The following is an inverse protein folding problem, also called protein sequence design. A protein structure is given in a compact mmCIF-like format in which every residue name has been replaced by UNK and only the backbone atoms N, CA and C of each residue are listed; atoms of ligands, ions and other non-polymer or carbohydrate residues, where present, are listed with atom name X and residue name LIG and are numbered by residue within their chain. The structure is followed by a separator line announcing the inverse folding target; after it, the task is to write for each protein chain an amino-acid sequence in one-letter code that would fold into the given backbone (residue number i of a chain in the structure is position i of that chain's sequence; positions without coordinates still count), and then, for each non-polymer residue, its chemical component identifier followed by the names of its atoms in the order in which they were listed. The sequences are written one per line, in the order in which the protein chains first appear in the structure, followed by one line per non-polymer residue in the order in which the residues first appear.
data_IF_868780824669
#
_entry.id   IF_868780824669
#
_cell.length_a   1.000
_cell.length_b   1.000
_cell.length_c   1.000
_cell.angle_alpha   90.00
_cell.angle_beta   90.00
_cell.angle_gamma   90.00
#
_symmetry.space_group_name_H-M   'P 1'
#
loop_
_entity.id
_entity.type
_entity.pdbx_description
1 polymer ?
#
# COMPACT_ATOMS: atom_id res chain seq x y z
N UNK A 1 -26.64 -5.77 13.34
CA UNK A 1 -25.45 -4.97 12.63
C UNK A 1 -24.17 -5.94 11.89
N UNK A 2 -24.08 -7.09 12.52
CA UNK A 2 -22.92 -8.40 11.83
C UNK A 2 -23.79 -8.82 9.85
N UNK A 3 -25.20 -8.76 9.99
CA UNK A 3 -25.87 -9.16 8.71
C UNK A 3 -25.40 -7.56 7.70
N UNK A 4 -25.69 -6.40 8.02
CA UNK A 4 -25.41 -5.63 7.47
C UNK A 4 -23.84 -5.20 6.78
N UNK A 5 -22.83 -5.80 7.55
CA UNK A 5 -21.43 -5.65 7.25
C UNK A 5 -21.22 -6.91 6.14
N UNK A 6 -21.59 -8.58 6.25
CA UNK A 6 -21.56 -9.35 5.22
C UNK A 6 -21.80 -8.73 4.05
N UNK A 7 -23.43 -8.67 4.02
CA UNK A 7 -24.20 -8.29 3.18
C UNK A 7 -23.10 -7.02 1.69
N UNK A 8 -22.95 -6.06 2.73
CA UNK A 8 -21.66 -4.89 1.97
C UNK A 8 -20.29 -5.98 1.60
N UNK A 9 -19.97 -6.47 2.59
CA UNK A 9 -18.54 -7.05 2.00
C UNK A 9 -18.83 -8.16 0.43
N UNK A 10 -20.32 -8.70 0.40
CA UNK A 10 -20.27 -9.26 -0.71
C UNK A 10 -21.03 -9.05 -1.49
N UNK A 11 -21.65 -7.57 -1.71
CA UNK A 11 -21.62 -6.43 -2.91
C UNK A 11 -20.36 -6.24 -3.23
N UNK A 12 -19.52 -5.41 -2.57
CA UNK A 12 -18.40 -4.74 -2.82
C UNK A 12 -17.38 -6.34 -3.93
N UNK A 13 -17.51 -7.35 -3.09
CA UNK A 13 -16.91 -8.30 -4.15
C UNK A 13 -17.49 -8.73 -5.26
N UNK A 14 -19.19 -8.61 -5.22
CA UNK A 14 -19.55 -9.12 -6.29
C UNK A 14 -18.92 -8.08 -7.79
N UNK A 15 -19.30 -6.62 -7.17
CA UNK A 15 -18.23 -5.27 -7.93
C UNK A 15 -17.10 -6.02 -8.59
N UNK A 16 -16.46 -6.05 -7.23
CA UNK A 16 -14.99 -6.19 -8.15
C UNK A 16 -14.65 -7.41 -9.22
N UNK A 17 -15.40 -8.67 -9.07
CA UNK A 17 -15.44 -9.52 -9.88
C UNK A 17 -15.85 -9.64 -10.90
N UNK A 18 -16.88 -9.17 -11.41
CA UNK A 18 -18.14 -8.15 -12.36
C UNK A 18 -16.84 -7.43 -13.42
N UNK A 19 -16.34 -6.47 -12.34
CA UNK A 19 -15.51 -5.40 -13.29
C UNK A 19 -14.38 -6.18 -13.90
N UNK A 20 -13.23 -7.37 -13.30
CA UNK A 20 -12.12 -7.42 -13.50
C UNK A 20 -12.51 -9.07 -14.60
N UNK A 21 -14.15 -8.84 -14.72
CA UNK A 21 -14.63 -10.28 -15.79
C UNK A 21 -14.04 -11.32 -15.20
N UNK A 22 -13.94 -11.67 -13.68
CA UNK A 22 -13.59 -13.22 -13.33
C UNK A 22 -14.34 -14.36 -12.86
N UNK A 23 -13.81 -15.10 -12.99
CA UNK A 23 -14.47 -16.39 -12.78
C UNK A 23 -14.65 -16.73 -11.18
N UNK A 24 -14.92 -17.35 -10.56
CA UNK A 24 -14.55 -17.85 -9.10
C UNK A 24 -13.35 -18.69 -9.05
N UNK A 25 -13.42 -19.48 -10.06
CA UNK A 25 -12.34 -20.47 -10.49
C UNK A 25 -11.40 -19.71 -10.96
N UNK A 26 -11.10 -18.91 -11.88
CA UNK A 26 -10.39 -17.99 -12.09
C UNK A 26 -9.80 -16.84 -10.73
N UNK A 27 -10.34 -16.78 -9.74
CA UNK A 27 -10.06 -15.72 -8.59
C UNK A 27 -9.54 -17.35 -7.92
N UNK A 28 -9.92 -18.71 -7.53
CA UNK A 28 -9.13 -19.52 -6.80
C UNK A 28 -7.74 -19.81 -7.59
N UNK A 29 -7.73 -19.68 -8.58
CA UNK A 29 -6.35 -19.51 -9.58
C UNK A 29 -5.44 -18.95 -8.97
N UNK A 30 -6.00 -17.42 -8.67
CA UNK A 30 -5.19 -16.16 -8.89
C UNK A 30 -4.70 -16.12 -7.06
N UNK A 31 -5.55 -16.66 -6.39
CA UNK A 31 -5.36 -16.76 -5.41
C UNK A 31 -4.42 -17.63 -4.54
N UNK A 32 -4.22 -18.75 -5.44
CA UNK A 32 -2.69 -19.64 -5.27
C UNK A 32 -2.93 -20.59 -4.51
N UNK A 33 -4.37 -21.18 -4.19
CA UNK A 33 -5.33 -21.99 -3.88
C UNK A 33 -5.36 -21.92 -1.76
N UNK A 34 -5.20 -20.76 -1.93
CA UNK A 34 -5.16 -20.22 -0.42
C UNK A 34 -6.87 -19.57 -0.56
N UNK A 35 -7.52 -19.63 -1.32
CA UNK A 35 -9.02 -19.21 -1.33
C UNK A 35 -9.74 -20.50 -2.23
N UNK A 36 -10.78 -21.62 -1.54
CA UNK A 36 -11.06 -22.69 -2.67
C UNK A 36 -12.58 -21.69 -3.91
N UNK A 37 -13.03 -22.13 -4.52
CA UNK A 37 -14.37 -21.89 -5.39
C UNK A 37 -15.17 -21.45 -4.26
N UNK A 38 -16.21 -22.66 -3.28
CA UNK A 38 -17.01 -22.76 -2.20
C UNK A 38 -17.13 -21.80 -1.58
N UNK A 39 -15.46 -21.35 -1.01
CA UNK A 39 -15.67 -20.35 -0.14
C UNK A 39 -15.87 -18.76 -1.00
N UNK A 40 -14.93 -18.43 -2.42
CA UNK A 40 -15.58 -17.15 -3.07
C UNK A 40 -17.53 -17.60 -3.13
N UNK A 41 -18.02 -18.60 -3.27
CA UNK A 41 -19.63 -18.50 -3.52
C UNK A 41 -20.07 -18.05 -2.55
N UNK A 42 -19.88 -18.44 -1.34
CA UNK A 42 -20.12 -18.25 0.31
C UNK A 42 -20.26 -16.68 0.12
N UNK A 43 -18.67 -16.66 0.90
CA UNK A 43 -18.78 -14.67 0.28
C UNK A 43 -19.46 -13.58 -0.65
N UNK A 44 -19.62 -13.93 -1.89
CA UNK A 44 -20.50 -13.80 -2.91
C UNK A 44 -21.86 -13.17 -2.31
N UNK A 45 -22.36 -14.51 -1.93
CA UNK A 45 -23.66 -14.39 -1.57
C UNK A 45 -24.03 -14.37 -0.33
N UNK A 46 -23.38 -13.70 0.48
CA UNK A 46 -23.01 -13.39 1.94
C UNK A 46 -23.70 -14.94 2.69
N UNK A 47 -23.51 -16.06 2.36
CA UNK A 47 -23.73 -17.06 3.07
C UNK A 47 -23.07 -17.23 4.30
N UNK A 48 -23.72 -17.52 5.58
CA UNK A 48 -22.57 -17.72 6.34
C UNK A 48 -22.13 -16.64 6.87
N UNK A 49 -20.91 -16.61 7.89
CA UNK A 49 -20.24 -15.49 8.34
C UNK A 49 -18.78 -16.13 7.84
N UNK A 50 -18.28 -15.43 6.55
CA UNK A 50 -17.04 -15.71 6.03
C UNK A 50 -16.53 -15.89 7.77
N UNK A 51 -15.24 -16.39 6.93
CA UNK A 51 -13.58 -16.01 8.10
C UNK A 51 -12.71 -14.93 7.37
N UNK A 52 -12.08 -14.03 8.13
CA UNK A 52 -11.78 -13.15 7.92
C UNK A 52 -10.57 -12.52 6.91
N UNK A 53 -9.90 -14.35 7.18
CA UNK A 53 -8.74 -14.87 6.29
C UNK A 53 -9.24 -14.60 5.04
N UNK A 54 -10.53 -15.72 4.91
CA UNK A 54 -11.32 -15.66 3.33
C UNK A 54 -11.23 -14.34 2.76
N UNK A 55 -11.63 -13.50 3.21
CA UNK A 55 -12.12 -12.22 2.95
C UNK A 55 -11.06 -11.09 2.64
N UNK A 56 -9.92 -11.27 3.50
CA UNK A 56 -8.39 -10.76 3.66
C UNK A 56 -7.68 -11.41 2.02
N UNK A 57 -7.63 -12.42 2.13
CA UNK A 57 -7.61 -13.13 0.66
C UNK A 57 -8.13 -12.66 -0.70
N UNK A 58 -9.52 -12.90 -0.56
CA UNK A 58 -10.05 -11.90 -1.72
C UNK A 58 -9.68 -10.65 -1.95
N UNK A 59 -9.52 -9.68 -1.04
CA UNK A 59 -9.71 -8.37 -0.86
C UNK A 59 -7.26 -8.62 -1.72
N UNK A 60 -6.89 -8.58 -1.03
CA UNK A 60 -5.46 -9.30 -1.66
C UNK A 60 -5.15 -9.61 -3.08
N UNK A 61 -6.24 -10.19 -3.25
CA UNK A 61 -6.60 -11.10 -4.91
C UNK A 61 -6.73 -9.90 -6.25
N UNK A 62 -7.39 -8.88 -4.90
CA UNK A 62 -7.78 -7.26 -6.24
C UNK A 62 -6.72 -6.18 -5.64
N UNK A 63 -5.26 -6.68 -5.03
CA UNK A 63 -4.23 -5.27 -4.50
C UNK A 63 -4.70 -4.66 -3.31
N UNK A 64 -6.31 -4.91 -3.01
CA UNK A 64 -6.71 -4.32 -1.69
C UNK A 64 -6.86 -4.88 0.18
N UNK A 65 -6.62 -4.39 0.71
CA UNK A 65 -6.89 -4.62 2.27
C UNK A 65 -7.80 -4.80 2.39
N UNK A 66 -8.18 -5.75 3.74
CA UNK A 66 -9.67 -6.23 4.08
C UNK A 66 -10.11 -4.84 4.68
N UNK A 67 -10.27 -3.69 4.91
CA UNK A 67 -10.72 -3.09 5.54
C UNK A 67 -11.62 -2.05 4.23
N UNK A 68 -10.77 -2.11 3.28
CA UNK A 68 -11.77 -1.32 2.48
C UNK A 68 -13.10 -1.98 1.73
N UNK A 69 -12.72 -3.38 1.90
CA UNK A 69 -13.97 -4.04 1.39
C UNK A 69 -15.24 -3.50 2.58
N UNK A 70 -15.09 -3.19 3.66
CA UNK A 70 -16.39 -2.31 4.65
C UNK A 70 -16.69 -1.13 4.36
N UNK A 71 -16.30 -0.65 3.24
CA UNK A 71 -16.36 0.54 2.85
C UNK A 71 -18.09 0.75 1.98
N UNK A 72 -19.37 1.98 2.02
CA UNK A 72 -19.50 1.82 1.31
C UNK A 72 -19.57 2.28 0.38
N UNK A 73 -20.20 2.21 -1.10
CA UNK A 73 -19.78 2.40 -2.16
C UNK A 73 -18.45 2.57 -2.50
N UNK A 74 -17.55 1.42 -2.52
CA UNK A 74 -16.87 1.09 -2.80
C UNK A 74 -16.36 0.94 -4.34
N UNK A 75 -15.58 1.71 -4.73
CA UNK A 75 -14.70 2.26 -6.13
C UNK A 75 -13.61 1.17 -6.43
N UNK A 76 -13.59 0.59 -7.28
CA UNK A 76 -12.39 -0.57 -7.31
C UNK A 76 -11.31 0.32 -8.34
N UNK A 77 -11.90 1.41 -9.03
CA UNK A 77 -10.94 2.06 -9.64
C UNK A 77 -10.40 3.09 -9.08
N UNK A 78 -10.50 3.61 -7.49
CA UNK A 78 -9.86 4.50 -6.63
C UNK A 78 -10.77 4.05 -5.83
N UNK A 79 -9.79 2.91 -4.77
CA UNK A 79 -10.30 2.45 -3.50
C UNK A 79 -9.88 3.64 -2.54
N UNK A 80 -10.68 3.85 -1.71
CA UNK A 80 -10.35 4.91 -0.35
C UNK A 80 -8.93 4.00 0.25
N UNK A 81 -7.83 4.67 0.50
CA UNK A 81 -6.67 5.01 0.67
C UNK A 81 -6.95 5.58 2.71
N UNK A 82 -6.46 5.48 3.49
CA UNK A 82 -5.85 6.06 4.50
C UNK A 82 -5.15 7.18 4.54
N UNK A 83 -5.63 7.59 5.40
CA UNK A 83 -4.97 9.09 5.55
C UNK A 83 -3.36 9.26 5.72
N UNK A 84 -2.45 9.17 5.22
CA UNK A 84 -1.10 8.68 5.28
C UNK A 84 -0.84 7.64 4.58
N UNK A 85 -1.15 6.58 4.23
CA UNK A 85 -0.68 5.21 3.07
C UNK A 85 -0.50 6.12 1.55
N UNK A 86 0.41 7.14 1.44
CA UNK A 86 1.19 6.77 0.27
C UNK A 86 1.75 5.20 -0.29
N UNK A 87 0.84 4.65 -0.84
CA UNK A 87 2.10 3.48 -1.63
C UNK A 87 3.91 3.73 -1.99
N UNK A 88 4.73 3.15 -0.81
CA UNK A 88 5.74 3.48 -0.75
C UNK A 88 6.28 5.25 -0.02
N UNK A 89 6.56 4.73 1.30
CA UNK A 89 7.86 5.11 2.13
C UNK A 89 7.22 6.85 2.26
N UNK A 90 6.39 7.96 2.56
CA UNK A 90 6.72 9.26 2.90
C UNK A 90 6.11 9.78 4.34
N UNK A 91 6.78 9.45 5.12
CA UNK A 91 6.68 10.32 6.43
C UNK A 91 5.50 11.40 6.22
N UNK A 92 4.58 11.65 6.75
CA UNK A 92 4.12 13.44 7.11
C UNK A 92 5.13 14.18 6.69
N UNK A 93 5.11 14.70 5.24
CA UNK A 93 5.96 15.93 4.63
C UNK A 93 6.13 17.01 5.26
N UNK A 94 7.54 17.79 6.31
CA UNK A 94 7.35 18.62 7.26
C UNK A 94 6.86 19.65 6.22
N UNK A 95 6.18 20.83 6.96
CA UNK A 95 6.15 22.39 6.02
C UNK A 95 7.53 22.46 4.81
N UNK A 96 8.70 22.48 5.52
CA UNK A 96 10.22 22.51 4.85
C UNK A 96 9.77 21.36 3.93
N UNK A 97 9.43 20.10 3.66
CA UNK A 97 10.22 19.12 2.84
C UNK A 97 8.94 19.65 1.47
N UNK A 98 7.48 20.02 2.43
CA UNK A 98 6.55 20.35 0.61
C UNK A 98 7.23 21.82 0.26
N UNK A 99 7.72 22.40 0.78
CA UNK A 99 8.60 24.00 0.19
C UNK A 99 9.69 23.32 -0.78
N UNK A 100 10.60 22.48 -0.10
CA UNK A 100 11.41 21.94 -1.04
C UNK A 100 11.19 21.32 -2.29
N UNK A 101 10.14 20.68 -2.22
CA UNK A 101 9.52 19.83 -3.60
C UNK A 101 9.11 20.61 -4.32
N UNK A 102 8.12 21.88 -3.69
CA UNK A 102 7.39 23.09 -4.86
C UNK A 102 8.50 23.64 -5.83
N UNK A 103 9.49 24.06 -4.89
CA UNK A 103 11.18 24.76 -5.55
C UNK A 103 11.47 24.31 -6.25
N UNK A 104 11.78 22.75 -6.37
CA UNK A 104 12.75 21.92 -6.89
C UNK A 104 11.95 21.25 -8.03
N UNK A 105 10.92 21.19 -7.94
CA UNK A 105 10.16 21.05 -10.04
C UNK A 105 9.59 22.55 -10.15
N UNK A 106 9.90 23.76 -9.83
CA UNK A 106 10.21 25.01 -10.50
C UNK A 106 11.68 25.59 -11.14
N UNK A 107 12.85 24.55 -10.84
CA UNK A 107 14.07 24.36 -11.31
C UNK A 107 13.88 24.04 -12.63
N UNK A 108 14.58 24.13 -13.79
CA UNK A 108 15.26 23.66 -14.65
C UNK A 108 15.39 22.29 -14.47
N UNK A 109 15.56 21.45 -15.74
CA UNK A 109 16.55 19.67 -15.32
C UNK A 109 17.68 19.60 -14.99
N UNK A 110 18.87 21.11 -15.06
CA UNK A 110 20.16 20.95 -15.57
C UNK A 110 20.64 21.76 -13.95
N UNK A 111 19.62 22.01 -13.24
CA UNK A 111 19.62 22.71 -11.75
C UNK A 111 19.04 21.93 -11.14
N UNK A 112 18.07 21.18 -11.58
CA UNK A 112 17.56 19.82 -10.59
C UNK A 112 18.46 18.21 -10.17
N UNK A 113 19.54 18.32 -11.79
CA UNK A 113 20.35 17.20 -11.85
C UNK A 113 21.41 17.47 -10.92
N UNK A 114 22.13 19.21 -10.60
CA UNK A 114 23.14 19.96 -9.23
C UNK A 114 22.19 19.95 -8.05
N UNK A 115 21.63 19.90 -7.64
CA UNK A 115 21.06 19.68 -6.80
C UNK A 115 20.82 18.06 -6.19
N UNK A 116 20.69 17.35 -6.85
CA UNK A 116 20.65 15.82 -6.86
C UNK A 116 22.32 15.28 -6.19
N UNK A 117 22.86 15.97 -7.35
CA UNK A 117 24.45 16.09 -6.92
C UNK A 117 25.16 16.41 -5.57
N UNK A 118 24.75 17.26 -5.11
CA UNK A 118 24.90 17.89 -3.73
C UNK A 118 24.26 17.35 -2.78
N UNK A 119 23.19 16.59 -2.73
CA UNK A 119 22.73 16.03 -2.17
C UNK A 119 23.22 14.66 -1.77
N UNK A 120 23.48 14.37 -3.03
CA UNK A 120 24.96 12.77 -2.79
C UNK A 120 25.80 13.16 -2.28
N UNK A 121 26.67 14.29 -2.43
CA UNK A 121 27.76 14.37 -1.82
C UNK A 121 27.84 15.08 -0.10
N UNK A 122 26.71 15.49 0.17
CA UNK A 122 26.60 15.90 1.83
C UNK A 122 26.20 14.40 2.47
N UNK A 123 25.75 13.51 1.57
CA UNK A 123 25.26 12.18 2.33
C UNK A 123 26.46 11.58 2.39
N UNK A 124 27.33 11.51 1.52
CA UNK A 124 28.71 10.98 1.93
C UNK A 124 29.83 11.13 2.74
N UNK A 125 29.55 12.58 2.95
CA UNK A 125 30.26 13.72 4.13
C UNK A 125 29.43 13.01 5.10
N UNK A 126 28.64 12.76 5.63
CA UNK A 126 27.68 12.65 7.01
C UNK A 126 28.09 11.36 6.87
N UNK A 127 28.14 10.27 6.25
CA UNK A 127 28.34 9.10 6.04
C UNK A 127 29.97 8.94 6.89
N UNK A 128 31.11 9.69 6.53
CA UNK A 128 32.32 9.53 6.77
C UNK A 128 32.49 10.22 8.04
N UNK A 129 31.94 10.95 8.49
CA UNK A 129 32.03 11.32 9.83
C UNK A 129 31.38 10.56 10.66
N UNK A 130 30.21 9.84 10.17
CA UNK A 130 29.50 9.19 11.20
C UNK A 130 30.62 7.83 11.81
N UNK A 131 31.01 7.17 10.39
CA UNK A 131 32.31 5.87 10.13
C UNK A 131 33.58 6.75 11.28
N UNK A 132 33.88 8.31 11.23
CA UNK A 132 35.22 8.82 12.04
C UNK A 132 35.00 8.52 13.75
N UNK A 133 33.67 8.98 13.96
CA UNK A 133 33.46 9.08 15.40
C UNK A 133 33.15 8.04 16.16
N UNK A 134 32.94 6.65 15.13
CA UNK A 134 33.04 5.56 16.32
C UNK A 134 34.50 4.70 16.16
N UNK A 135 35.77 5.54 15.54
CA UNK A 135 36.79 4.74 15.54
C UNK A 135 37.51 4.54 16.96
N UNK A 136 37.76 3.81 18.05
CA UNK A 136 38.20 4.06 19.18
C UNK A 136 39.84 4.11 19.02
N UNK A 137 39.87 5.62 19.86
CA UNK A 137 41.00 5.85 20.07
C UNK A 137 42.33 5.07 20.71
N UNK A 138 42.97 4.37 19.63
CA UNK A 138 43.82 3.67 20.34
C UNK A 138 44.76 4.09 21.53
N UNK A 139 44.29 4.58 22.86
CA UNK A 139 45.55 4.32 23.90
C UNK A 139 47.00 3.55 23.33
N UNK A 140 47.95 4.49 23.05
CA UNK A 140 49.33 3.34 23.07
C UNK A 140 49.43 3.67 24.55
N UNK A 141 50.06 2.34 24.90
CA UNK A 141 50.46 2.17 26.32
C UNK A 141 51.98 2.14 26.25
#
# INVERSE_FOLDING_TARGET
MAKKAIDLVAENVNRLVSQAGLSNAALEKKAGGRLTRSTVDRVRRAEGSPGIESVSEIARTFGLELWQLCVENLDPQSPPKLVGQRSGGESASSENESALLSRFRDLSPAFQQLVLNDVERYLEAEQQTRHKKGAPAKRRA
#
